data_IF_545264866288
#
_entry.id   IF_545264866288
#
_cell.length_a   1.000
_cell.length_b   1.000
_cell.length_c   1.000
_cell.angle_alpha   90.00
_cell.angle_beta   90.00
_cell.angle_gamma   90.00
#
_symmetry.space_group_name_H-M   'P 1'
#
loop_
_entity.id
_entity.type
_entity.pdbx_description
1 polymer ?
#
# COMPACT_ATOMS: atom_id res chain seq x y z
N UNK A 1 -29.82 -24.56 -15.02
CA UNK A 1 -28.44 -24.45 -14.76
C UNK A 1 -27.99 -23.30 -15.99
N UNK A 2 -28.45 -23.56 -16.69
CA UNK A 2 -28.15 -22.32 -18.33
C UNK A 2 -27.83 -21.35 -17.42
N UNK A 3 -28.14 -20.83 -16.83
CA UNK A 3 -28.01 -18.71 -15.87
C UNK A 3 -26.95 -18.37 -14.88
N UNK A 4 -26.32 -19.84 -14.66
CA UNK A 4 -25.41 -19.49 -13.62
C UNK A 4 -23.88 -19.81 -14.74
N UNK A 5 -23.85 -20.81 -15.87
CA UNK A 5 -22.48 -21.02 -16.64
C UNK A 5 -22.65 -19.73 -17.62
N UNK A 6 -23.89 -18.79 -17.88
CA UNK A 6 -24.00 -17.61 -18.61
C UNK A 6 -23.55 -16.30 -17.71
N UNK A 7 -23.38 -16.89 -16.91
CA UNK A 7 -23.16 -15.09 -15.91
C UNK A 7 -21.21 -15.56 -15.86
N UNK A 8 -20.54 -17.13 -14.86
CA UNK A 8 -19.33 -17.17 -15.33
C UNK A 8 -18.76 -17.08 -16.15
N UNK A 9 -19.43 -17.12 -17.48
CA UNK A 9 -19.02 -16.76 -19.01
C UNK A 9 -18.75 -15.71 -19.17
N UNK A 10 -19.44 -14.11 -18.43
CA UNK A 10 -19.31 -13.31 -18.66
C UNK A 10 -18.37 -12.69 -17.85
N UNK A 11 -18.36 -13.07 -17.01
CA UNK A 11 -17.50 -12.56 -15.74
C UNK A 11 -16.06 -12.66 -16.34
N UNK A 12 -15.57 -14.03 -16.90
CA UNK A 12 -14.28 -14.55 -17.65
C UNK A 12 -14.15 -13.75 -18.73
N UNK A 13 -14.64 -13.23 -19.77
CA UNK A 13 -14.93 -12.29 -20.75
C UNK A 13 -14.27 -10.68 -19.71
N UNK A 14 -15.21 -10.64 -19.16
CA UNK A 14 -14.77 -9.26 -18.55
C UNK A 14 -13.30 -9.08 -17.71
N UNK A 15 -13.00 -10.06 -17.26
CA UNK A 15 -11.43 -10.46 -16.71
C UNK A 15 -10.40 -10.60 -17.53
N UNK A 16 -10.90 -11.13 -18.55
CA UNK A 16 -10.15 -10.88 -20.22
C UNK A 16 -9.96 -9.40 -20.66
N UNK A 17 -10.70 -8.94 -20.93
CA UNK A 17 -11.01 -7.38 -21.42
C UNK A 17 -10.10 -6.62 -20.74
N UNK A 18 -10.41 -6.57 -19.04
CA UNK A 18 -9.46 -6.16 -18.27
C UNK A 18 -8.16 -6.07 -18.14
N UNK A 19 -7.83 -7.58 -18.32
CA UNK A 19 -6.18 -7.87 -18.49
C UNK A 19 -5.51 -7.53 -19.95
N UNK A 20 -6.82 -7.66 -20.83
CA UNK A 20 -6.18 -7.43 -22.07
C UNK A 20 -5.65 -6.15 -22.09
N UNK A 21 -6.50 -4.84 -21.94
CA UNK A 21 -6.61 -2.97 -21.44
C UNK A 21 -5.37 -2.81 -20.20
N UNK A 22 -4.74 -3.79 -19.52
CA UNK A 22 -3.70 -3.31 -18.44
C UNK A 22 -2.38 -3.79 -19.19
N UNK A 23 -2.54 -5.09 -19.71
CA UNK A 23 -1.27 -5.42 -20.16
C UNK A 23 -0.85 -4.08 -21.84
N UNK A 24 -1.88 -3.97 -22.49
CA UNK A 24 -1.40 -2.94 -23.76
C UNK A 24 -1.28 -1.65 -23.00
N UNK A 25 -1.85 -1.20 -22.06
CA UNK A 25 -1.44 0.01 -21.04
C UNK A 25 -0.35 0.00 -20.14
N UNK A 26 0.24 -0.96 -20.08
CA UNK A 26 1.44 -1.80 -19.43
C UNK A 26 2.72 -1.45 -20.24
N UNK A 27 2.27 -2.30 -21.38
CA UNK A 27 3.36 -2.47 -22.66
C UNK A 27 3.63 -0.84 -23.22
N UNK A 28 2.49 0.26 -23.16
CA UNK A 28 3.24 1.42 -23.50
C UNK A 28 3.96 2.35 -22.80
N UNK A 29 3.36 1.86 -21.19
CA UNK A 29 4.03 2.70 -20.40
C UNK A 29 5.75 2.68 -20.11
N UNK A 30 5.93 1.23 -20.23
CA UNK A 30 7.64 0.45 -20.18
C UNK A 30 8.12 0.44 -21.49
N UNK A 31 7.50 0.70 -22.11
CA UNK A 31 8.64 0.98 -23.53
C UNK A 31 9.23 1.94 -23.44
N UNK A 32 10.40 1.67 -23.00
CA UNK A 32 11.78 2.61 -23.36
C UNK A 32 11.74 3.78 -24.46
N UNK A 33 11.60 2.80 -25.74
CA UNK A 33 11.87 3.50 -26.96
C UNK A 33 10.51 4.94 -26.69
N UNK A 34 9.23 4.44 -26.62
CA UNK A 34 8.06 5.69 -26.04
C UNK A 34 8.37 6.43 -24.80
N UNK A 35 9.28 6.53 -24.07
CA UNK A 35 9.09 7.16 -23.17
C UNK A 35 10.49 8.52 -23.40
N UNK A 36 9.11 9.62 -22.99
CA UNK A 36 10.08 10.88 -23.35
C UNK A 36 10.47 11.40 -22.40
N UNK A 37 11.74 11.89 -21.47
CA UNK A 37 11.45 12.34 -20.39
C UNK A 37 11.45 13.79 -20.61
N UNK A 38 10.91 14.27 -19.62
CA UNK A 38 10.88 15.87 -19.60
C UNK A 38 11.81 16.57 -19.50
N UNK A 39 12.79 15.93 -18.71
CA UNK A 39 14.62 16.50 -19.18
C UNK A 39 14.99 16.47 -20.41
N UNK A 40 14.60 15.53 -21.53
CA UNK A 40 15.16 15.94 -22.90
C UNK A 40 14.35 16.86 -23.26
N UNK A 41 13.13 17.09 -23.57
CA UNK A 41 12.39 18.08 -23.84
C UNK A 41 13.17 19.80 -23.22
N UNK A 42 13.44 20.14 -21.91
CA UNK A 42 13.44 20.86 -21.13
C UNK A 42 15.46 21.43 -21.92
N UNK A 43 16.12 20.23 -21.87
CA UNK A 43 17.36 20.42 -22.78
C UNK A 43 17.05 20.68 -24.08
N UNK A 44 16.74 20.32 -24.92
CA UNK A 44 15.84 21.09 -26.54
C UNK A 44 15.50 22.49 -25.91
N UNK A 45 14.34 22.95 -25.10
CA UNK A 45 14.24 24.21 -24.99
C UNK A 45 15.05 25.06 -24.13
N UNK A 46 16.27 24.57 -23.25
CA UNK A 46 17.25 25.52 -22.93
C UNK A 46 18.31 25.65 -24.19
N UNK A 47 18.24 24.53 -25.34
CA UNK A 47 19.41 24.72 -26.45
C UNK A 47 18.68 25.94 -27.74
N UNK A 48 17.22 25.86 -27.48
CA UNK A 48 16.76 26.72 -28.25
C UNK A 48 16.75 28.29 -28.05
N UNK A 49 16.89 28.18 -26.27
CA UNK A 49 16.70 29.70 -25.53
C UNK A 49 18.48 29.95 -26.05
N UNK A 50 19.40 29.01 -25.73
CA UNK A 50 21.11 29.56 -26.38
C UNK A 50 21.51 29.79 -27.43
N UNK A 51 20.85 29.68 -28.19
CA UNK A 51 20.75 30.13 -30.22
C UNK A 51 20.03 31.57 -29.96
N UNK A 52 19.13 31.72 -29.26
CA UNK A 52 18.49 32.68 -29.57
C UNK A 52 19.32 33.99 -28.86
N UNK A 53 19.88 33.85 -27.50
CA UNK A 53 20.55 34.84 -26.68
C UNK A 53 22.12 35.20 -27.49
N UNK A 54 21.93 34.30 -28.30
CA UNK A 54 23.33 34.11 -29.42
C UNK A 54 23.02 34.86 -31.08
N UNK A 55 22.12 34.98 -31.22
CA UNK A 55 21.36 35.66 -32.05
C UNK A 55 21.70 34.41 -33.01
N UNK A 56 21.68 33.32 -32.91
CA UNK A 56 21.77 32.40 -33.82
C UNK A 56 20.04 31.96 -34.43
N UNK A 57 19.94 31.90 -35.70
CA UNK A 57 18.82 31.12 -36.62
C UNK A 57 18.58 29.92 -35.70
N UNK A 58 17.33 29.81 -35.24
CA UNK A 58 17.01 28.40 -35.01
C UNK A 58 16.49 27.52 -36.09
N UNK A 59 16.73 26.59 -36.28
CA UNK A 59 16.43 25.58 -37.34
C UNK A 59 15.01 25.05 -37.03
N UNK A 60 14.25 24.97 -38.25
CA UNK A 60 13.07 24.71 -37.80
C UNK A 60 12.69 23.22 -37.45
N UNK A 61 13.45 22.53 -37.99
CA UNK A 61 13.60 21.28 -37.07
C UNK A 61 13.59 20.85 -35.52
N UNK A 62 13.92 22.23 -35.00
CA UNK A 62 14.59 21.31 -33.34
C UNK A 62 13.16 22.37 -33.21
N UNK A 63 12.29 23.34 -33.38
CA UNK A 63 11.15 23.69 -32.94
C UNK A 63 10.05 22.75 -33.55
N UNK A 64 10.43 21.76 -34.46
CA UNK A 64 8.73 20.53 -34.60
C UNK A 64 9.30 19.58 -34.04
N UNK A 65 10.62 19.37 -33.45
CA UNK A 65 11.20 18.42 -32.72
C UNK A 65 10.77 18.44 -31.01
N UNK A 66 10.57 19.73 -30.67
CA UNK A 66 9.63 20.35 -29.40
C UNK A 66 8.82 19.66 -29.44
N UNK A 67 7.90 20.58 -30.59
CA UNK A 67 6.67 20.08 -30.62
C UNK A 67 6.53 18.60 -30.13
N UNK A 68 6.75 17.80 -31.24
CA UNK A 68 6.53 16.31 -31.19
C UNK A 68 7.17 16.00 -29.52
N UNK A 69 7.94 16.18 -29.25
CA UNK A 69 8.20 15.82 -28.08
C UNK A 69 7.33 15.89 -26.38
N UNK A 70 6.89 17.39 -26.65
CA UNK A 70 6.05 17.58 -25.63
C UNK A 70 4.38 17.09 -25.95
N UNK A 71 4.05 16.59 -27.58
CA UNK A 71 2.77 15.96 -27.39
C UNK A 71 3.23 14.31 -27.09
N UNK A 72 4.40 14.11 -27.27
CA UNK A 72 3.90 12.54 -27.05
C UNK A 72 4.49 12.39 -25.43
N UNK A 73 4.99 13.62 -24.45
CA UNK A 73 4.63 13.53 -23.19
C UNK A 73 3.44 13.48 -22.42
N UNK A 74 2.99 14.59 -23.25
CA UNK A 74 1.51 14.52 -22.87
C UNK A 74 0.72 13.48 -22.93
N UNK A 75 0.51 12.61 -23.90
CA UNK A 75 0.50 11.04 -24.33
C UNK A 75 0.92 10.24 -23.35
N UNK A 76 1.53 9.85 -22.99
CA UNK A 76 2.23 9.57 -22.03
C UNK A 76 1.71 9.99 -20.61
N UNK A 77 0.95 10.98 -20.40
CA UNK A 77 1.14 11.14 -18.95
C UNK A 77 -0.42 10.99 -18.99
N UNK A 78 -1.39 11.35 -19.62
CA UNK A 78 -2.58 10.74 -20.03
C UNK A 78 -2.67 8.88 -19.64
N UNK A 79 -1.81 8.15 -20.49
CA UNK A 79 -1.55 6.89 -20.38
C UNK A 79 -1.66 6.48 -19.07
N UNK A 80 -0.45 7.30 -18.30
CA UNK A 80 -0.58 7.16 -16.48
C UNK A 80 -1.81 7.07 -15.96
N UNK A 81 -1.92 8.15 -16.47
CA UNK A 81 -3.45 8.17 -15.34
C UNK A 81 -4.47 7.47 -15.90
N UNK A 82 -4.37 6.83 -17.36
CA UNK A 82 -5.59 6.27 -17.34
C UNK A 82 -5.06 4.76 -16.43
N UNK A 83 -3.87 4.39 -16.65
CA UNK A 83 -3.43 3.39 -15.54
C UNK A 83 -3.90 3.27 -13.86
N UNK A 84 -3.96 4.25 -13.68
CA UNK A 84 -4.23 4.88 -12.37
C UNK A 84 -5.49 4.64 -12.25
N UNK A 85 -6.63 4.87 -12.96
CA UNK A 85 -7.69 4.94 -13.14
C UNK A 85 -8.66 3.65 -12.88
N UNK A 86 -7.96 3.20 -13.55
CA UNK A 86 -8.54 1.59 -13.57
C UNK A 86 -7.68 0.83 -12.14
N UNK A 87 -6.69 1.14 -12.09
CA UNK A 87 -6.47 0.77 -11.03
C UNK A 87 -7.27 0.76 -9.58
N UNK A 88 -7.32 2.42 -9.47
CA UNK A 88 -8.06 2.67 -8.52
C UNK A 88 -9.62 2.02 -8.43
N UNK A 89 -10.75 2.06 -9.32
CA UNK A 89 -11.70 1.81 -9.67
C UNK A 89 -11.62 0.06 -9.68
N UNK A 90 -10.05 -0.79 -9.87
CA UNK A 90 -10.58 -1.94 -9.36
C UNK A 90 -10.25 -2.44 -7.77
N UNK A 91 -9.44 -1.52 -7.02
CA UNK A 91 -9.30 -1.31 -5.96
C UNK A 91 -10.50 -0.91 -4.65
N UNK A 92 -11.59 -0.13 -5.31
CA UNK A 92 -12.87 0.18 -4.91
C UNK A 92 -13.81 -0.40 -4.92
N UNK A 93 -13.64 -1.10 -5.89
CA UNK A 93 -14.85 -2.96 -6.18
C UNK A 93 -14.63 -4.02 -5.58
N UNK A 94 -13.03 -4.29 -5.47
CA UNK A 94 -12.98 -5.00 -4.22
C UNK A 94 -13.09 -4.66 -2.81
N UNK A 95 -12.89 -3.65 -2.34
CA UNK A 95 -13.33 -3.07 -0.84
C UNK A 95 -14.42 -3.12 -0.93
N UNK A 96 -15.93 -2.67 -1.95
CA UNK A 96 -17.00 -3.20 -2.04
C UNK A 96 -17.35 -4.33 -1.87
N UNK A 97 -16.48 -5.32 -1.99
CA UNK A 97 -17.08 -6.71 -2.30
C UNK A 97 -16.78 -7.15 -0.94
N UNK A 98 -15.55 -6.53 -0.28
CA UNK A 98 -14.68 -7.03 0.95
C UNK A 98 -16.19 -6.69 2.06
N UNK A 99 -16.24 -5.18 2.35
CA UNK A 99 -17.47 -4.63 2.62
C UNK A 99 -19.07 -5.41 2.90
N UNK A 100 -19.53 -6.19 1.68
CA UNK A 100 -20.68 -7.18 1.03
C UNK A 100 -20.55 -8.23 2.24
N UNK A 101 -19.64 -8.92 2.22
CA UNK A 101 -19.15 -9.99 3.05
C UNK A 101 -19.00 -9.69 4.36
N UNK A 102 -18.95 -9.16 4.82
CA UNK A 102 -18.72 -8.79 6.33
C UNK A 102 -20.25 -8.68 6.99
N UNK A 103 -21.09 -8.02 6.16
CA UNK A 103 -22.43 -7.89 6.59
C UNK A 103 -23.02 -9.10 6.59
N UNK A 104 -23.12 -10.38 5.81
CA UNK A 104 -23.46 -11.68 6.20
C UNK A 104 -23.26 -12.19 7.49
N UNK A 105 -22.27 -12.20 8.04
CA UNK A 105 -22.27 -12.92 9.47
C UNK A 105 -22.79 -12.41 10.80
N UNK A 106 -23.45 -11.18 10.67
CA UNK A 106 -24.76 -11.21 12.00
C UNK A 106 -26.05 -11.14 11.71
N UNK A 107 -26.33 -12.51 11.74
CA UNK A 107 -27.35 -13.14 12.05
C UNK A 107 -27.79 -13.70 13.68
N UNK A 108 -28.13 -13.24 14.43
CA UNK A 108 -27.62 -13.45 15.71
C UNK A 108 -29.12 -12.95 16.22
N UNK A 109 -30.05 -13.40 16.76
CA UNK A 109 -31.36 -13.07 17.66
C UNK A 109 -31.77 -12.09 18.25
N UNK A 110 -32.88 -10.91 17.53
CA UNK A 110 -32.84 -9.80 18.38
C UNK A 110 -33.62 -10.26 19.92
N UNK A 111 -32.32 -10.13 21.38
CA UNK A 111 -33.46 -10.23 22.50
C UNK A 111 -32.94 -8.86 22.89
N UNK A 112 -34.16 -7.98 22.81
CA UNK A 112 -34.40 -6.72 23.59
C UNK A 112 -34.14 -6.24 24.92
N UNK A 113 -33.03 -6.13 25.20
CA UNK A 113 -33.00 -5.17 26.68
C UNK A 113 -32.21 -3.95 26.71
N UNK A 114 -32.56 -2.57 27.08
CA UNK A 114 -32.08 -1.37 26.26
C UNK A 114 -30.19 -1.02 27.17
N UNK A 115 -29.99 -0.27 26.36
CA UNK A 115 -28.60 0.46 26.37
C UNK A 115 -28.08 0.89 28.15
N UNK A 116 -27.60 0.58 28.73
CA UNK A 116 -26.51 0.70 29.25
C UNK A 116 -25.75 1.89 28.88
N UNK A 117 -25.00 2.94 29.57
CA UNK A 117 -24.00 4.03 28.78
C UNK A 117 -22.74 3.02 28.87
N UNK A 118 -21.80 3.29 27.98
CA UNK A 118 -20.87 2.37 28.07
C UNK A 118 -19.62 3.28 29.13
N UNK A 119 -19.55 2.16 29.84
CA UNK A 119 -18.03 2.60 30.73
C UNK A 119 -16.75 2.49 29.49
N UNK A 120 -16.00 3.78 29.82
CA UNK A 120 -14.54 3.38 29.06
C UNK A 120 -14.32 1.75 29.17
N UNK A 121 -13.53 1.04 28.15
CA UNK A 121 -12.73 0.17 28.42
C UNK A 121 -11.17 0.32 28.91
N UNK A 122 -11.13 0.05 29.89
CA UNK A 122 -9.39 -0.29 30.55
C UNK A 122 -9.12 -1.59 29.36
N UNK A 123 -7.76 -1.59 29.22
CA UNK A 123 -6.93 -2.39 28.27
C UNK A 123 -6.49 -3.04 28.93
N UNK A 124 -7.37 -4.09 29.78
CA UNK A 124 -6.87 -5.45 30.29
C UNK A 124 -7.31 -6.60 30.19
N UNK A 125 -7.36 -6.88 28.65
CA UNK A 125 -7.36 -8.10 28.10
C UNK A 125 -6.18 -9.16 27.90
N UNK A 126 -5.21 -9.69 28.74
CA UNK A 126 -4.67 -10.43 28.46
C UNK A 126 -4.95 -11.74 27.59
N UNK A 127 -4.17 -11.92 26.71
CA UNK A 127 -4.66 -12.87 25.65
C UNK A 127 -3.80 -14.24 25.60
N UNK A 128 -3.40 -15.02 26.64
CA UNK A 128 -2.62 -16.20 26.57
C UNK A 128 -2.14 -16.33 28.01
N UNK A 129 -1.96 -17.67 28.31
CA UNK A 129 -1.60 -18.24 29.78
C UNK A 129 0.02 -17.55 30.10
N UNK A 130 0.59 -17.17 28.98
CA UNK A 130 1.79 -16.81 29.31
C UNK A 130 1.83 -15.18 29.25
N UNK A 131 1.82 -14.68 30.12
CA UNK A 131 1.58 -13.01 30.57
C UNK A 131 2.41 -12.42 30.10
N UNK A 132 2.83 -12.54 28.44
CA UNK A 132 3.88 -11.46 27.55
C UNK A 132 3.39 -10.18 27.27
N UNK A 133 3.80 -9.02 27.57
CA UNK A 133 3.81 -7.51 27.13
C UNK A 133 3.91 -8.04 25.91
N UNK A 134 2.53 -6.97 24.78
CA UNK A 134 2.39 -7.25 23.76
C UNK A 134 3.37 -5.69 22.63
N UNK A 135 3.79 -4.89 23.49
CA UNK A 135 4.70 -4.06 23.27
C UNK A 135 5.97 -4.35 23.32
N UNK A 136 6.62 -4.76 24.53
CA UNK A 136 7.82 -5.28 25.15
C UNK A 136 8.43 -6.39 24.34
N UNK A 137 7.23 -7.68 24.05
CA UNK A 137 7.91 -9.03 23.98
C UNK A 137 7.41 -9.64 22.64
N UNK A 138 6.80 -8.55 21.98
CA UNK A 138 5.92 -8.60 20.67
C UNK A 138 7.36 -7.86 19.55
N UNK A 139 6.09 -6.32 19.66
CA UNK A 139 6.37 -5.49 19.45
C UNK A 139 7.86 -5.11 18.68
N UNK A 140 8.42 -4.58 19.67
CA UNK A 140 10.02 -4.04 19.53
C UNK A 140 11.14 -4.92 19.17
N UNK A 141 10.73 -6.23 19.56
CA UNK A 141 11.97 -6.69 19.12
C UNK A 141 11.53 -7.16 17.61
N UNK A 142 10.44 -7.42 17.22
CA UNK A 142 9.95 -7.49 15.90
C UNK A 142 11.05 -6.67 14.88
N UNK A 143 10.38 -5.14 15.47
CA UNK A 143 10.77 -3.86 14.68
C UNK A 143 12.22 -4.15 14.72
N UNK A 144 13.21 -3.94 15.82
CA UNK A 144 14.86 -4.23 15.88
C UNK A 144 14.69 -5.64 14.80
N UNK A 145 14.64 -6.56 14.41
CA UNK A 145 15.24 -7.48 13.55
C UNK A 145 14.71 -7.30 12.31
N UNK A 146 13.73 -6.73 12.08
CA UNK A 146 13.28 -5.90 10.49
C UNK A 146 14.04 -4.76 10.15
N UNK A 147 14.42 -3.59 11.00
CA UNK A 147 15.71 -2.80 10.74
C UNK A 147 17.30 -3.26 11.00
N UNK A 148 17.20 -4.53 11.25
CA UNK A 148 18.58 -5.29 11.18
C UNK A 148 18.86 -5.98 9.92
N UNK A 149 17.32 -5.51 8.83
CA UNK A 149 17.67 -6.15 7.58
C UNK A 149 16.69 -7.77 7.65
N UNK A 150 16.09 -8.29 8.81
CA UNK A 150 15.65 -9.34 8.46
C UNK A 150 14.50 -9.01 7.55
N UNK A 151 13.67 -10.21 7.01
CA UNK A 151 12.39 -10.67 6.29
C UNK A 151 11.44 -10.71 7.34
N UNK A 152 9.67 -9.61 7.34
CA UNK A 152 9.11 -9.88 8.34
C UNK A 152 9.12 -11.50 8.72
N UNK A 153 8.65 -12.29 8.03
CA UNK A 153 8.24 -13.81 7.97
C UNK A 153 9.41 -14.34 8.95
N UNK A 154 10.66 -13.83 8.62
CA UNK A 154 11.87 -14.62 9.22
C UNK A 154 11.86 -14.18 11.00
N UNK A 155 11.49 -12.60 10.97
CA UNK A 155 11.54 -12.01 12.00
C UNK A 155 10.31 -12.44 12.87
N UNK A 156 8.73 -12.51 12.70
CA UNK A 156 8.35 -13.43 12.96
C UNK A 156 8.19 -14.84 13.92
N UNK A 157 9.26 -15.57 12.95
CA UNK A 157 9.24 -16.69 13.15
C UNK A 157 10.08 -16.96 14.08
N UNK A 158 11.28 -15.97 13.94
CA UNK A 158 12.32 -16.06 15.46
C UNK A 158 11.81 -15.80 16.69
N UNK A 159 11.20 -14.49 16.76
CA UNK A 159 10.52 -14.37 18.13
C UNK A 159 9.65 -15.48 18.51
N UNK A 160 8.41 -16.26 17.27
CA UNK A 160 7.58 -16.94 17.75
C UNK A 160 8.52 -18.45 18.57
N UNK A 161 9.77 -18.41 18.17
CA UNK A 161 10.71 -19.48 18.39
C UNK A 161 10.93 -19.18 20.11
N UNK A 162 11.37 -18.00 19.94
CA UNK A 162 12.25 -17.21 21.59
C UNK A 162 11.26 -17.23 22.26
N UNK A 163 9.71 -16.79 21.87
CA UNK A 163 8.81 -17.09 23.14
C UNK A 163 7.86 -18.07 22.99
N UNK A 164 8.03 -19.28 22.77
CA UNK A 164 7.28 -20.72 22.15
C UNK A 164 5.74 -20.11 21.96
N UNK A 165 5.68 -19.57 21.04
CA UNK A 165 4.09 -19.43 20.73
C UNK A 165 4.18 -19.93 19.29
N UNK A 166 2.73 -19.76 19.02
CA UNK A 166 2.48 -19.58 17.24
C UNK A 166 3.06 -18.32 16.08
N UNK A 167 3.53 -18.95 15.46
CA UNK A 167 3.58 -17.79 14.19
C UNK A 167 2.53 -16.55 14.35
N UNK A 168 1.28 -17.28 14.15
CA UNK A 168 0.26 -16.59 13.91
C UNK A 168 -0.20 -15.11 15.27
N UNK A 169 0.14 -15.90 16.59
CA UNK A 169 0.37 -15.65 17.48
C UNK A 169 0.93 -13.88 17.50
N UNK A 170 2.07 -14.34 17.18
CA UNK A 170 3.55 -12.94 17.06
C UNK A 170 2.75 -12.08 15.73
N UNK A 171 2.70 -12.52 14.48
CA UNK A 171 1.50 -11.84 13.24
C UNK A 171 0.84 -11.08 13.74
N UNK A 172 -0.40 -11.58 14.99
CA UNK A 172 -1.86 -11.11 14.92
C UNK A 172 -1.37 -9.81 16.06
N UNK A 173 -0.70 -10.32 17.20
CA UNK A 173 -0.09 -9.50 18.06
C UNK A 173 0.84 -8.10 16.91
N UNK A 174 1.40 -8.12 16.77
CA UNK A 174 2.09 -7.14 15.87
C UNK A 174 1.13 -6.46 14.81
N UNK A 175 -0.04 -7.12 14.25
CA UNK A 175 -0.73 -6.15 13.39
C UNK A 175 -2.26 -5.76 14.08
N UNK A 176 -3.26 -6.57 14.26
CA UNK A 176 -4.10 -6.06 15.01
C UNK A 176 -3.90 -5.03 16.17
N UNK A 177 -2.73 -5.70 16.96
CA UNK A 177 -3.28 -4.49 18.26
C UNK A 177 -2.54 -3.03 17.87
N UNK A 178 -1.95 -3.57 16.51
CA UNK A 178 -2.24 -1.59 15.56
C UNK A 178 -2.91 -1.02 15.02
N UNK A 179 -4.25 -1.89 14.85
CA UNK A 179 -5.00 -2.02 13.59
C UNK A 179 -4.61 -1.84 12.28
N UNK A 180 -3.21 -2.21 11.73
CA UNK A 180 -3.35 -2.37 10.70
C UNK A 180 -2.90 -3.62 9.64
N UNK A 181 -2.85 -4.01 8.54
CA UNK A 181 -2.64 -5.35 7.99
C UNK A 181 -1.10 -5.23 8.12
N UNK A 182 -1.10 -6.82 7.58
CA UNK A 182 0.20 -7.12 7.48
C UNK A 182 1.21 -6.32 6.54
N UNK A 183 1.13 -6.15 5.35
CA UNK A 183 1.13 -5.25 4.29
C UNK A 183 1.92 -3.86 4.74
N UNK A 184 0.66 -2.80 5.55
CA UNK A 184 0.49 -1.62 6.15
C UNK A 184 1.67 -1.92 7.09
N UNK A 185 2.33 -3.33 8.20
CA UNK A 185 3.11 -2.95 9.37
C UNK A 185 3.98 -2.54 8.80
N UNK A 186 4.28 -3.75 7.91
CA UNK A 186 5.72 -3.81 6.98
C UNK A 186 6.45 -2.51 5.97
N UNK A 187 5.36 -1.63 5.21
CA UNK A 187 5.80 -0.66 4.89
C UNK A 187 5.77 0.82 5.78
N UNK A 188 5.54 0.30 7.18
CA UNK A 188 5.55 1.60 8.07
C UNK A 188 7.00 0.87 8.93
N UNK A 189 7.28 -0.21 8.99
CA UNK A 189 8.56 -0.44 9.50
C UNK A 189 9.28 -0.10 8.83
N UNK A 190 9.99 -0.37 7.27
CA UNK A 190 10.65 -0.41 6.73
C UNK A 190 10.95 0.91 6.54
N UNK A 191 9.99 1.88 6.30
CA UNK A 191 9.38 3.46 6.57
C UNK A 191 10.05 4.64 7.85
N UNK A 192 10.15 3.52 8.76
CA UNK A 192 10.55 4.02 9.81
C UNK A 192 9.44 4.82 10.60
N UNK A 193 8.23 5.14 9.72
CA UNK A 193 6.45 5.64 10.31
C UNK A 193 6.03 4.99 11.48
N UNK A 194 6.27 3.51 11.62
CA UNK A 194 5.81 2.90 12.71
C UNK A 194 5.84 3.32 14.20
N UNK A 195 7.04 4.22 14.33
CA UNK A 195 7.44 4.85 15.74
C UNK A 195 6.37 5.69 16.02
N UNK A 196 5.74 6.97 14.98
CA UNK A 196 4.85 7.33 15.17
C UNK A 196 2.95 6.88 15.41
N UNK A 197 3.05 5.68 14.40
CA UNK A 197 1.40 4.60 15.06
C UNK A 197 1.97 4.63 16.47
N UNK A 198 2.65 4.09 17.05
CA UNK A 198 3.17 3.35 18.37
C UNK A 198 2.84 4.68 19.19
N UNK A 199 3.46 5.82 19.23
CA UNK A 199 3.31 6.99 19.91
C UNK A 199 2.04 7.23 19.77
N UNK A 200 0.98 7.31 19.09
CA UNK A 200 -0.69 7.45 19.28
C UNK A 200 -0.81 5.97 20.49
N UNK A 201 -0.55 5.15 19.76
CA UNK A 201 -1.79 4.20 20.19
C UNK A 201 -1.03 3.42 21.63
N UNK A 202 0.23 3.80 22.17
CA UNK A 202 0.72 3.59 23.63
C UNK A 202 1.51 4.60 23.93
N UNK A 203 0.81 5.66 24.28
CA UNK A 203 1.18 6.81 24.36
C UNK A 203 2.38 7.10 25.87
N UNK A 204 1.80 6.14 27.07
CA UNK A 204 2.19 6.06 27.99
C UNK A 204 3.36 5.46 28.33
N UNK A 205 3.95 4.19 27.10
CA UNK A 205 5.07 3.57 26.88
C UNK A 205 5.80 4.06 25.73
N UNK A 206 5.55 5.02 25.15
CA UNK A 206 6.59 5.21 23.88
C UNK A 206 7.92 5.71 24.77
N UNK A 207 7.77 6.50 25.26
CA UNK A 207 9.50 7.21 26.20
C UNK A 207 10.31 5.37 26.04
N UNK A 208 9.43 4.60 26.48
CA UNK A 208 10.40 3.15 26.89
C UNK A 208 10.43 2.85 25.16
N UNK A 209 9.41 2.47 24.23
CA UNK A 209 9.31 2.35 22.81
C UNK A 209 10.75 2.99 22.48
N UNK A 210 10.79 4.32 22.57
CA UNK A 210 11.84 4.87 21.69
C UNK A 210 13.36 4.69 22.55
N UNK A 211 13.64 4.62 24.10
CA UNK A 211 14.32 4.20 24.17
C UNK A 211 15.19 2.65 24.24
N UNK A 212 14.26 1.59 23.75
CA UNK A 212 14.32 0.70 23.35
C UNK A 212 15.11 0.68 21.75
N UNK A 213 14.42 1.29 20.72
CA UNK A 213 14.09 1.22 19.34
C UNK A 213 15.67 2.30 18.95
N UNK A 214 16.09 3.05 19.85
CA UNK A 214 17.32 3.59 19.60
C UNK A 214 18.90 2.58 20.34
N UNK A 215 18.53 1.89 20.45
CA UNK A 215 19.48 0.76 21.46
C UNK A 215 19.59 0.12 20.20
#
# INVERSE_FOLDING_TARGET
>A
MDHLDGLETRIEQLISEISDIIQRLRGDIHDPAKVVSFGQIKEIENSIMRMKRQGLPIPAELNELKLKLFSEHERQKKLVVLYQKIQQSIGELMDQVKHQMQVGTRRGYPNTVYPAPRKPRNSDKSFGKKGYNNVEDYLIPVIKLMWSGLNHRDAFRKISQKLDVRYNTVSSQCTRSLDLTTAEFIKQVNSKRIVSVLERKYPDQYSKIIAELKE
#
